data_IF_754193561949
#
_entry.id   IF_754193561949
#
_cell.length_a   1.000
_cell.length_b   1.000
_cell.length_c   1.000
_cell.angle_alpha   90.00
_cell.angle_beta   90.00
_cell.angle_gamma   90.00
#
_symmetry.space_group_name_H-M   'P 1'
#
loop_
_entity.id
_entity.type
_entity.pdbx_description
1 polymer ?
#
# COMPACT_ATOMS: atom_id res chain seq x y z
N UNK A 1 8.92 34.02 -12.87
CA UNK A 1 8.95 33.18 -13.34
C UNK A 1 8.26 32.12 -12.44
N UNK A 2 8.73 31.88 -11.31
CA UNK A 2 8.13 31.18 -10.37
C UNK A 2 6.32 30.60 -9.89
N UNK A 3 5.53 32.19 -10.58
CA UNK A 3 3.77 31.83 -10.48
C UNK A 3 3.23 30.74 -11.68
N UNK A 4 4.22 30.24 -12.29
CA UNK A 4 3.48 29.32 -13.41
C UNK A 4 3.54 27.75 -12.49
N UNK A 5 4.47 27.56 -11.56
CA UNK A 5 4.44 26.70 -10.56
C UNK A 5 3.47 26.07 -9.33
N UNK A 6 3.06 27.85 -9.05
CA UNK A 6 2.28 27.60 -7.91
C UNK A 6 0.78 27.35 -8.35
N UNK A 7 0.64 28.00 -9.80
CA UNK A 7 -0.66 27.60 -10.57
C UNK A 7 -0.78 26.02 -10.84
N UNK A 8 0.28 25.41 -11.14
CA UNK A 8 0.12 23.89 -11.34
C UNK A 8 -0.25 22.87 -10.40
N UNK A 9 0.78 23.13 -8.96
CA UNK A 9 0.07 22.63 -7.57
C UNK A 9 -1.28 22.95 -7.32
N UNK A 10 -2.05 23.93 -7.69
CA UNK A 10 -3.31 24.17 -6.82
C UNK A 10 -4.48 23.30 -7.86
N UNK A 11 -4.38 22.86 -8.82
CA UNK A 11 -5.13 22.20 -9.83
C UNK A 11 -5.88 21.05 -10.01
N UNK A 12 -4.98 20.00 -9.53
CA UNK A 12 -4.96 18.65 -8.96
C UNK A 12 -3.81 18.09 -8.26
N UNK A 13 -4.27 17.15 -7.30
CA UNK A 13 -3.11 17.00 -6.18
C UNK A 13 -2.58 15.24 -6.94
N UNK A 14 -1.78 15.31 -8.01
CA UNK A 14 -1.92 13.94 -8.46
C UNK A 14 0.21 14.18 -7.94
N UNK A 15 0.30 13.09 -7.40
CA UNK A 15 1.50 12.75 -7.03
C UNK A 15 2.66 12.56 -7.53
N UNK A 16 2.70 11.89 -9.03
CA UNK A 16 3.58 12.08 -9.85
C UNK A 16 3.79 13.27 -10.95
N UNK A 17 2.85 13.87 -11.06
CA UNK A 17 2.48 15.70 -11.45
C UNK A 17 3.63 16.43 -10.69
N UNK A 18 3.37 16.55 -9.10
CA UNK A 18 4.18 17.12 -8.65
C UNK A 18 5.86 16.79 -8.59
N UNK A 19 6.42 15.91 -8.47
CA UNK A 19 7.78 15.48 -8.50
C UNK A 19 8.15 15.70 -9.92
N UNK A 20 7.50 15.68 -10.83
CA UNK A 20 7.86 16.13 -12.08
C UNK A 20 7.94 17.64 -12.53
N UNK A 21 7.19 18.26 -11.40
CA UNK A 21 7.29 19.94 -11.24
C UNK A 21 8.20 20.48 -10.87
N UNK A 22 8.64 19.75 -9.34
CA UNK A 22 9.84 19.83 -8.63
C UNK A 22 11.23 19.55 -9.12
N UNK A 23 11.23 18.62 -10.28
CA UNK A 23 12.26 18.24 -10.89
C UNK A 23 12.42 19.14 -11.92
N UNK A 24 11.77 19.51 -12.28
CA UNK A 24 11.63 20.64 -13.57
C UNK A 24 12.59 21.76 -12.45
N UNK A 25 11.89 22.72 -11.66
CA UNK A 25 12.07 23.98 -11.17
C UNK A 25 13.77 23.71 -10.76
N UNK A 26 13.88 22.02 -9.90
CA UNK A 26 15.39 22.21 -9.50
C UNK A 26 16.60 22.41 -10.96
N UNK A 27 15.82 21.80 -11.80
CA UNK A 27 16.90 21.74 -12.97
C UNK A 27 16.98 23.07 -13.68
N UNK A 28 16.16 24.35 -13.78
CA UNK A 28 16.21 25.62 -14.05
C UNK A 28 16.95 26.08 -13.29
N UNK A 29 16.77 26.21 -11.56
CA UNK A 29 17.62 26.21 -10.46
C UNK A 29 18.58 26.20 -10.55
N UNK A 30 19.68 24.81 -10.93
CA UNK A 30 21.10 24.74 -11.37
C UNK A 30 21.47 25.09 -12.02
N UNK A 31 20.89 25.11 -13.14
CA UNK A 31 21.33 26.14 -14.23
C UNK A 31 21.48 27.43 -14.35
N UNK A 32 20.58 28.25 -13.97
CA UNK A 32 21.01 29.64 -13.45
C UNK A 32 21.91 30.13 -12.15
N UNK A 33 22.19 28.54 -11.46
CA UNK A 33 23.44 28.61 -10.62
C UNK A 33 24.90 28.38 -11.24
N UNK A 34 24.69 27.61 -12.23
CA UNK A 34 25.76 27.47 -13.22
C UNK A 34 26.09 28.28 -14.31
N UNK A 35 25.50 29.05 -14.65
CA UNK A 35 25.28 30.43 -15.36
C UNK A 35 26.01 31.75 -14.68
N UNK A 36 25.70 31.69 -13.21
CA UNK A 36 25.99 32.88 -12.51
C UNK A 36 27.35 32.65 -11.65
N UNK A 37 28.05 31.26 -11.43
CA UNK A 37 29.27 30.65 -11.55
C UNK A 37 30.18 30.89 -12.12
N UNK A 38 29.81 30.91 -13.48
CA UNK A 38 30.62 31.39 -14.38
C UNK A 38 31.00 32.63 -14.88
N UNK A 39 30.29 33.74 -14.49
CA UNK A 39 30.79 34.87 -14.64
C UNK A 39 31.72 35.66 -13.55
N UNK A 40 33.43 35.36 -14.44
CA UNK A 40 34.24 36.33 -13.44
C UNK A 40 33.81 37.86 -13.27
N UNK A 41 32.65 38.90 -13.57
CA UNK A 41 32.48 39.76 -13.51
C UNK A 41 31.05 39.68 -12.67
N UNK A 42 30.34 38.86 -12.44
CA UNK A 42 29.22 38.83 -11.48
C UNK A 42 29.58 38.96 -10.18
N UNK A 43 30.37 37.86 -9.34
CA UNK A 43 31.05 37.89 -8.12
C UNK A 43 31.32 39.17 -7.14
N UNK A 44 31.78 40.57 -8.26
CA UNK A 44 32.53 41.81 -7.12
C UNK A 44 30.71 42.19 -7.31
N UNK A 45 30.08 43.19 -8.14
CA UNK A 45 29.26 43.20 -7.62
C UNK A 45 27.81 43.26 -7.02
N UNK A 46 27.62 41.61 -7.31
CA UNK A 46 26.54 41.19 -6.73
C UNK A 46 26.49 40.87 -5.42
N UNK A 47 27.86 40.31 -5.31
CA UNK A 47 28.28 39.46 -3.54
C UNK A 47 27.67 41.09 -2.80
N UNK A 48 28.04 42.53 -3.10
CA UNK A 48 28.25 43.77 -1.98
C UNK A 48 26.45 44.14 -2.06
N UNK A 49 25.49 43.91 -2.92
CA UNK A 49 24.26 44.49 -2.88
C UNK A 49 23.30 43.33 -2.26
N UNK A 50 23.32 42.25 -2.26
CA UNK A 50 22.09 41.79 -2.17
C UNK A 50 22.43 40.42 -0.99
N UNK A 51 22.20 40.99 0.26
CA UNK A 51 22.21 40.25 1.25
C UNK A 51 21.36 39.17 1.60
N UNK A 52 20.06 39.93 1.06
CA UNK A 52 18.34 38.99 0.65
C UNK A 52 19.04 37.83 0.07
N UNK A 53 19.69 37.87 -1.19
CA UNK A 53 19.89 36.58 -1.97
C UNK A 53 20.62 35.62 -1.19
N UNK A 54 21.67 35.67 -0.93
CA UNK A 54 22.45 34.84 0.07
C UNK A 54 21.60 33.86 1.36
N UNK A 55 20.23 34.72 1.93
CA UNK A 55 19.64 33.79 2.29
C UNK A 55 18.27 33.51 1.66
N UNK A 56 18.22 33.20 0.37
CA UNK A 56 16.99 32.98 -0.08
C UNK A 56 17.69 31.55 -0.55
N UNK A 57 19.18 31.83 -1.10
CA UNK A 57 19.34 30.25 -1.75
C UNK A 57 20.20 29.47 -0.75
N UNK A 58 20.23 29.88 0.69
CA UNK A 58 20.60 29.20 2.48
C UNK A 58 18.97 28.14 2.23
N UNK A 59 17.76 29.30 2.63
CA UNK A 59 16.85 28.79 2.35
C UNK A 59 16.34 27.51 1.33
N UNK A 60 16.32 27.95 0.01
CA UNK A 60 16.17 26.92 -0.84
C UNK A 60 17.07 25.89 -0.41
N UNK A 61 18.56 26.01 -0.32
CA UNK A 61 19.35 24.51 0.10
C UNK A 61 18.55 23.52 1.36
N UNK A 62 18.25 24.72 2.58
CA UNK A 62 17.83 23.85 3.40
C UNK A 62 16.36 23.36 3.30
N UNK A 63 15.26 23.88 2.59
CA UNK A 63 13.96 22.77 2.12
C UNK A 63 14.14 21.91 0.98
N UNK A 64 15.49 22.11 0.38
CA UNK A 64 15.76 20.61 -0.53
C UNK A 64 16.51 19.42 0.21
N UNK A 65 17.61 20.02 1.51
CA UNK A 65 17.50 18.61 1.86
C UNK A 65 16.76 18.00 2.97
N UNK A 66 15.19 18.81 3.15
CA UNK A 66 14.40 18.66 3.95
C UNK A 66 13.79 17.44 2.99
N UNK A 67 13.53 18.45 1.99
CA UNK A 67 12.34 17.15 1.01
C UNK A 67 13.28 15.92 0.50
N UNK A 68 14.85 15.50 0.73
CA UNK A 68 15.48 14.67 0.34
C UNK A 68 14.81 13.49 1.78
N UNK A 69 14.92 14.26 2.72
CA UNK A 69 15.01 13.59 4.20
C UNK A 69 13.35 12.80 4.35
N UNK A 70 12.53 13.66 3.84
CA UNK A 70 10.82 13.40 4.09
C UNK A 70 10.71 12.42 2.85
N UNK A 71 11.30 12.69 1.92
CA UNK A 71 11.28 11.22 0.72
C UNK A 71 11.89 10.14 0.92
N UNK A 72 13.09 9.85 2.10
CA UNK A 72 13.78 8.87 2.49
C UNK A 72 12.73 8.23 3.65
N UNK A 73 11.68 9.08 4.26
CA UNK A 73 11.01 8.62 5.49
C UNK A 73 9.75 8.04 4.98
N UNK A 74 9.39 8.53 3.72
CA UNK A 74 8.34 7.93 2.99
C UNK A 74 8.79 6.66 2.26
N UNK A 75 9.64 6.52 1.83
CA UNK A 75 10.59 5.15 0.59
C UNK A 75 10.18 3.90 2.27
N UNK A 76 10.71 4.09 3.11
CA UNK A 76 10.82 3.42 4.26
C UNK A 76 9.80 3.01 5.06
N UNK A 77 8.45 3.67 5.56
CA UNK A 77 7.06 3.94 4.92
C UNK A 77 6.63 2.73 4.17
N UNK A 78 7.11 3.07 3.49
CA UNK A 78 6.26 2.20 1.92
C UNK A 78 6.83 1.01 1.86
N UNK A 79 7.95 0.38 2.10
CA UNK A 79 8.60 -0.51 2.02
C UNK A 79 7.91 -1.39 3.14
N UNK A 80 8.06 -0.59 4.42
CA UNK A 80 7.27 -1.71 5.47
C UNK A 80 5.81 -1.84 5.65
N UNK A 81 5.37 -0.88 4.71
CA UNK A 81 3.86 -1.71 4.49
C UNK A 81 3.64 -2.72 3.59
N UNK A 82 4.29 -2.67 2.78
CA UNK A 82 4.58 -3.81 1.31
C UNK A 82 4.69 -4.88 2.43
N UNK A 83 5.72 -4.65 3.23
CA UNK A 83 5.92 -5.96 3.98
C UNK A 83 4.95 -6.58 5.00
N UNK A 84 4.61 -5.42 5.56
CA UNK A 84 3.62 -5.88 6.74
C UNK A 84 2.39 -6.34 5.88
N UNK A 85 1.80 -6.12 4.89
CA UNK A 85 0.69 -6.94 4.14
C UNK A 85 1.11 -7.82 3.24
N UNK A 86 2.37 -8.17 3.16
CA UNK A 86 3.43 -9.73 2.86
C UNK A 86 2.97 -10.35 3.86
N UNK A 87 3.42 -9.98 5.03
CA UNK A 87 3.22 -10.91 6.23
C UNK A 87 1.96 -10.83 7.29
N UNK A 88 1.26 -10.16 6.81
CA UNK A 88 -0.86 -10.34 6.74
C UNK A 88 -0.94 -11.41 6.10
N UNK A 89 -0.88 -11.06 4.65
CA UNK A 89 -1.39 -11.88 3.62
C UNK A 89 -0.57 -13.81 3.84
N UNK A 90 0.07 -13.62 4.60
CA UNK A 90 0.66 -15.15 4.73
C UNK A 90 0.26 -15.74 6.00
N UNK A 91 -0.71 -14.63 7.20
CA UNK A 91 -1.50 -15.42 8.14
C UNK A 91 -2.96 -15.67 7.18
N UNK A 92 -3.23 -17.16 7.09
CA UNK A 92 -4.48 -17.74 6.94
C UNK A 92 -5.04 -17.32 7.95
N UNK A 93 -5.84 -16.58 7.92
CA UNK A 93 -7.27 -16.23 8.94
C UNK A 93 -8.22 -17.59 8.62
N UNK A 94 -8.86 -18.12 9.24
CA UNK A 94 -9.86 -18.87 9.49
C UNK A 94 -11.05 -18.14 9.40
N UNK A 95 -11.96 -18.18 8.78
CA UNK A 95 -12.95 -18.21 8.62
C UNK A 95 -14.09 -18.15 8.42
N UNK A 96 -15.37 -18.53 9.35
CA UNK A 96 -16.18 -19.18 9.54
C UNK A 96 -16.98 -18.41 8.55
N UNK A 97 -17.76 -19.65 7.68
CA UNK A 97 -18.83 -18.69 6.69
C UNK A 97 -20.18 -19.40 6.82
N UNK A 98 -20.24 -20.03 7.63
CA UNK A 98 -21.78 -21.03 8.33
C UNK A 98 -21.67 -22.28 7.09
N UNK A 99 -23.23 -22.71 6.90
CA UNK A 99 -23.43 -23.54 6.49
C UNK A 99 -23.24 -23.41 4.89
N UNK A 100 -22.82 -24.22 3.98
CA UNK A 100 -22.50 -23.89 2.82
C UNK A 100 -23.29 -23.56 1.59
N UNK A 101 -23.67 -22.87 0.72
CA UNK A 101 -24.77 -22.33 -0.18
C UNK A 101 -24.16 -22.88 -1.51
N UNK A 102 -25.11 -23.37 -2.13
CA UNK A 102 -24.58 -23.79 -3.11
C UNK A 102 -24.10 -22.45 -4.79
N UNK A 103 -23.19 -22.41 -5.06
CA UNK A 103 -23.21 -21.21 -6.55
C UNK A 103 -22.35 -19.95 -5.55
N UNK A 104 -22.17 -20.10 -4.14
CA UNK A 104 -21.33 -18.86 -3.57
C UNK A 104 -19.56 -19.38 -3.55
N UNK A 105 -18.68 -18.54 -3.62
CA UNK A 105 -17.54 -18.57 -4.03
C UNK A 105 -16.79 -18.18 -2.80
N UNK A 106 -15.96 -19.63 -2.15
CA UNK A 106 -14.98 -19.05 -1.07
C UNK A 106 -13.81 -19.45 -1.49
N UNK A 107 -13.01 -18.68 -0.36
CA UNK A 107 -11.47 -18.03 -0.77
C UNK A 107 -10.85 -18.86 0.78
N UNK A 108 -9.54 -19.20 0.22
CA UNK A 108 -8.58 -19.97 0.99
C UNK A 108 -8.58 -20.16 2.72
N UNK A 109 -8.92 -20.54 3.47
CA UNK A 109 -8.91 -20.45 4.67
C UNK A 109 -10.44 -20.23 5.21
N UNK A 110 -11.12 -20.68 4.38
CA UNK A 110 -12.61 -20.37 4.74
C UNK A 110 -13.03 -21.54 5.40
N UNK A 111 -14.03 -21.78 6.03
CA UNK A 111 -14.60 -22.38 6.97
C UNK A 111 -15.97 -23.35 6.60
N UNK A 112 -17.08 -24.00 6.01
CA UNK A 112 -17.96 -23.83 6.08
C UNK A 112 -18.41 -25.38 7.06
N UNK A 113 -20.29 -25.54 7.29
CA UNK A 113 -20.73 -26.74 7.53
C UNK A 113 -21.47 -27.45 6.48
N UNK A 114 -21.17 -28.76 6.11
CA UNK A 114 -21.59 -29.43 4.95
C UNK A 114 -21.94 -30.76 5.63
N UNK A 115 -22.65 -31.26 5.17
CA UNK A 115 -23.98 -32.44 5.40
C UNK A 115 -23.36 -33.10 7.03
N UNK A 116 -23.79 -32.53 7.91
CA UNK A 116 -23.17 -31.83 9.29
C UNK A 116 -21.85 -32.45 9.86
N UNK A 117 -20.59 -31.84 8.91
CA UNK A 117 -19.00 -32.03 8.81
C UNK A 117 -18.88 -30.55 8.55
N UNK A 118 -16.93 -30.20 9.51
CA UNK A 118 -17.17 -28.92 9.00
C UNK A 118 -15.63 -29.55 8.11
N UNK A 119 -15.73 -28.40 6.94
CA UNK A 119 -14.84 -28.24 6.19
C UNK A 119 -14.05 -26.97 6.06
N UNK A 120 -12.58 -27.16 5.59
CA UNK A 120 -11.80 -26.44 5.01
C UNK A 120 -11.27 -26.13 3.96
N UNK A 121 -11.63 -25.05 3.12
CA UNK A 121 -11.35 -24.84 2.13
C UNK A 121 -9.67 -24.03 1.86
N UNK A 122 -9.31 -25.11 0.77
CA UNK A 122 -7.77 -24.88 0.33
C UNK A 122 -7.15 -24.23 -0.49
N UNK A 123 -8.56 -23.61 -1.52
CA UNK A 123 -8.13 -22.39 -2.54
C UNK A 123 -9.85 -21.99 -3.08
N UNK A 124 -9.39 -20.54 -3.71
CA UNK A 124 -10.73 -20.18 -4.03
C UNK A 124 -11.63 -21.37 -4.94
N UNK A 125 -12.66 -21.60 -4.41
CA UNK A 125 -13.83 -22.18 -5.34
C UNK A 125 -15.37 -22.37 -5.19
N UNK A 126 -16.10 -22.50 -5.73
CA UNK A 126 -17.72 -22.43 -5.89
C UNK A 126 -17.99 -24.13 -5.70
N UNK A 127 -16.96 -25.09 -5.69
CA UNK A 127 -17.28 -26.61 -5.60
C UNK A 127 -17.55 -26.80 -4.13
N UNK A 128 -18.72 -27.73 -4.38
CA UNK A 128 -19.53 -28.35 -3.24
C UNK A 128 -18.43 -29.33 -1.95
N UNK A 129 -18.49 -28.87 -0.72
CA UNK A 129 -17.41 -29.80 -0.18
C UNK A 129 -17.90 -31.71 -0.43
N UNK A 130 -17.04 -32.19 -0.23
CA UNK A 130 -16.90 -33.91 -0.10
C UNK A 130 -15.87 -34.41 -0.43
N UNK A 131 -16.00 -36.25 -0.33
CA UNK A 131 -15.28 -36.87 -1.12
C UNK A 131 -15.04 -36.72 -2.83
N UNK A 132 -14.13 -35.91 -3.57
CA UNK A 132 -13.41 -36.16 -4.47
C UNK A 132 -13.09 -34.54 -4.57
N UNK A 133 -13.21 -33.68 -3.96
CA UNK A 133 -12.66 -31.51 -4.60
C UNK A 133 -11.48 -32.08 -3.50
N UNK A 134 -10.89 -31.37 -4.44
CA UNK A 134 -9.26 -30.89 -3.93
C UNK A 134 -9.70 -29.52 -3.10
N UNK A 135 -10.47 -28.66 -3.85
CA UNK A 135 -10.14 -27.59 -3.01
C UNK A 135 -11.27 -27.55 -1.24
N UNK A 136 -11.89 -28.74 -0.50
CA UNK A 136 -12.18 -28.92 0.36
C UNK A 136 -11.81 -30.21 0.64
N UNK A 137 -10.95 -29.64 2.42
CA UNK A 137 -10.27 -30.73 3.48
C UNK A 137 -11.57 -30.88 4.70
N UNK A 138 -11.59 -32.36 4.79
CA UNK A 138 -12.86 -32.61 6.17
C UNK A 138 -11.97 -32.52 7.53
N UNK A 139 -12.31 -31.02 8.05
CA UNK A 139 -12.10 -30.77 9.21
C UNK A 139 -12.21 -31.42 10.57
N UNK A 140 -13.72 -31.45 10.46
CA UNK A 140 -14.46 -32.61 11.33
C UNK A 140 -15.48 -32.98 11.01
N UNK A 141 -15.51 -34.82 11.07
CA UNK A 141 -16.56 -35.52 10.78
C UNK A 141 -17.43 -35.38 12.01
N UNK A 142 -19.08 -35.48 11.43
CA UNK A 142 -19.81 -35.77 11.82
C UNK A 142 -20.02 -37.03 12.83
N UNK A 143 -20.72 -36.78 14.06
CA UNK A 143 -20.56 -38.04 14.82
C UNK A 143 -21.66 -39.15 14.04
N UNK A 144 -21.91 -40.37 14.66
CA UNK A 144 -22.71 -41.22 14.45
C UNK A 144 -24.49 -40.64 15.33
N UNK A 145 -25.07 -41.41 14.55
CA UNK A 145 -26.92 -40.90 15.20
C UNK A 145 -26.94 -41.62 16.62
N UNK A 146 -27.60 -41.09 17.67
CA UNK A 146 -27.61 -41.46 19.07
C UNK A 146 -28.91 -42.98 18.56
N UNK A 147 -28.54 -44.35 19.55
CA UNK A 147 -29.35 -44.99 18.92
C UNK A 147 -31.17 -44.69 19.65
N UNK A 148 -31.99 -44.96 18.85
CA UNK A 148 -33.45 -44.41 19.74
C UNK A 148 -33.83 -45.35 20.89
N UNK A 149 -34.51 -44.63 21.73
CA UNK A 149 -34.82 -45.25 23.56
C UNK A 149 -36.03 -45.48 23.08
N UNK A 150 -36.53 -47.03 22.50
CA UNK A 150 -37.20 -47.84 22.89
C UNK A 150 -37.95 -47.63 24.53
N UNK A 151 -39.08 -46.99 24.34
CA UNK A 151 -39.44 -46.39 25.72
C UNK A 151 -40.04 -47.84 25.58
N UNK A 152 -39.95 -48.41 26.88
CA UNK A 152 -40.43 -50.14 27.13
C UNK A 152 -41.91 -49.83 27.40
N UNK A 153 -43.03 -50.58 27.08
CA UNK A 153 -44.16 -50.65 26.96
C UNK A 153 -44.01 -51.36 28.51
N UNK A 154 -45.14 -50.62 29.41
CA UNK A 154 -45.31 -51.19 30.35
C UNK A 154 -46.36 -51.66 30.37
#
# INVERSE_FOLDING_TARGET
>A
MWSKYCNALERDFDSARVLDVLAEAKREILTFRNEVYTSETATKTVAVQNRDLWTIHEFIAQQSLQAEHLGSLVRMLSDEIVRLKGEVSKQKAVIYRGVHTPGEVYDTGDMVTFGGSLWHCNEITEEKPGEGSSAWTLAVKRGRDGKDLTRGAA
#
